data_IF_465054064618
#
_entry.id   IF_465054064618
#
_cell.length_a   1.000
_cell.length_b   1.000
_cell.length_c   1.000
_cell.angle_alpha   90.00
_cell.angle_beta   90.00
_cell.angle_gamma   90.00
#
_symmetry.space_group_name_H-M   'P 1'
#
loop_
_entity.id
_entity.type
_entity.pdbx_description
1 polymer ?
#
# COMPACT_ATOMS: atom_id res chain seq x y z
N UNK A 1 23.56 6.35 106.06
CA UNK A 1 24.09 5.44 105.62
C UNK A 1 24.54 5.81 104.21
N UNK A 2 25.82 4.64 103.37
CA UNK A 2 26.63 4.65 102.54
C UNK A 2 27.60 5.72 102.16
N UNK A 3 28.81 5.45 102.92
CA UNK A 3 29.95 6.40 102.75
C UNK A 3 30.02 5.80 100.85
N UNK A 4 29.99 6.28 100.13
CA UNK A 4 30.21 5.99 98.99
C UNK A 4 31.47 6.51 98.49
N UNK A 5 32.65 5.59 98.15
CA UNK A 5 34.16 6.20 98.13
C UNK A 5 34.27 6.83 96.61
N UNK A 6 34.30 8.62 97.00
CA UNK A 6 34.46 9.05 95.64
C UNK A 6 35.91 8.65 95.23
N UNK A 7 36.16 8.41 94.12
CA UNK A 7 37.05 7.78 93.74
C UNK A 7 38.20 8.86 93.45
N UNK A 8 39.30 8.70 94.18
CA UNK A 8 40.42 9.51 93.53
C UNK A 8 40.58 9.56 92.19
N UNK A 9 40.39 11.24 91.50
CA UNK A 9 40.51 11.70 90.26
C UNK A 9 41.26 11.98 89.64
N UNK A 10 42.63 10.90 89.98
CA UNK A 10 43.57 11.00 89.01
C UNK A 10 43.92 10.69 87.88
N UNK A 11 44.35 11.86 87.16
CA UNK A 11 43.83 11.90 85.47
C UNK A 11 45.11 10.90 85.05
N UNK A 12 44.92 9.84 83.63
CA UNK A 12 45.62 8.97 83.37
C UNK A 12 47.06 9.76 82.64
N UNK A 13 48.12 9.42 83.49
CA UNK A 13 49.29 9.79 82.75
C UNK A 13 50.06 9.39 81.39
N UNK A 14 49.37 9.65 79.90
CA UNK A 14 50.29 9.51 79.63
C UNK A 14 51.53 9.61 78.69
N UNK A 15 52.57 8.64 78.36
CA UNK A 15 53.78 8.98 78.06
C UNK A 15 53.88 9.75 76.86
N UNK A 16 53.96 10.82 76.93
CA UNK A 16 54.18 12.03 75.51
C UNK A 16 53.55 13.81 75.77
N UNK A 17 53.57 14.73 75.21
CA UNK A 17 53.52 15.72 76.08
C UNK A 17 51.97 15.82 76.07
N UNK A 18 51.90 15.83 77.53
CA UNK A 18 50.72 16.26 78.24
C UNK A 18 50.87 17.61 79.21
N UNK A 19 49.70 17.90 79.68
CA UNK A 19 49.67 18.93 80.41
C UNK A 19 50.44 18.62 82.62
N UNK A 20 51.42 19.36 82.74
CA UNK A 20 52.32 18.91 83.95
C UNK A 20 50.81 18.90 85.38
N UNK A 21 51.15 17.03 85.81
CA UNK A 21 50.31 17.03 87.03
C UNK A 21 49.99 17.90 87.56
N UNK A 22 51.26 18.25 88.61
CA UNK A 22 51.12 18.92 89.91
C UNK A 22 50.28 20.62 89.64
N UNK A 23 50.54 20.94 88.05
CA UNK A 23 49.73 21.85 87.23
C UNK A 23 48.42 22.19 87.58
N UNK A 24 47.83 20.68 86.96
CA UNK A 24 46.54 20.30 86.85
C UNK A 24 45.93 20.13 88.58
N UNK A 25 46.60 19.17 89.28
CA UNK A 25 46.17 19.01 90.28
C UNK A 25 46.13 20.70 91.27
N UNK A 26 46.97 21.84 91.35
CA UNK A 26 46.66 22.88 91.85
C UNK A 26 45.16 23.64 91.19
N UNK A 27 45.38 23.23 89.92
CA UNK A 27 44.33 24.11 89.01
C UNK A 27 42.76 23.60 89.31
N UNK A 28 42.83 21.82 89.32
CA UNK A 28 41.25 21.25 89.84
C UNK A 28 41.52 21.54 91.64
N UNK A 29 42.03 21.64 92.27
CA UNK A 29 41.77 22.17 93.67
C UNK A 29 41.28 23.53 93.65
N UNK A 30 41.74 24.51 92.92
CA UNK A 30 41.58 25.71 92.98
C UNK A 30 39.96 25.95 92.31
N UNK A 31 39.81 25.18 91.35
CA UNK A 31 38.38 24.97 90.75
C UNK A 31 37.13 24.15 91.74
N UNK A 32 37.72 23.36 92.30
CA UNK A 32 36.77 22.55 93.44
C UNK A 32 36.50 23.61 94.40
N UNK A 33 37.49 24.36 95.26
CA UNK A 33 37.56 25.37 96.33
C UNK A 33 36.35 26.79 95.87
N UNK A 34 36.90 27.10 94.35
CA UNK A 34 35.68 27.84 93.62
C UNK A 34 34.30 27.54 93.22
N UNK A 35 34.06 26.01 93.42
CA UNK A 35 32.75 25.59 92.85
C UNK A 35 32.11 25.56 94.51
N UNK A 36 32.90 25.31 95.66
CA UNK A 36 32.31 24.81 96.89
C UNK A 36 32.10 26.20 97.39
N UNK A 37 33.06 27.45 97.06
CA UNK A 37 32.48 28.37 97.60
C UNK A 37 31.11 29.11 97.01
N UNK A 38 31.13 28.59 95.58
CA UNK A 38 30.00 29.42 94.90
C UNK A 38 28.97 28.20 95.62
N UNK A 39 29.18 27.15 95.79
CA UNK A 39 27.53 26.58 96.21
C UNK A 39 26.91 27.47 98.07
N UNK A 40 28.32 27.25 98.56
CA UNK A 40 27.69 27.81 99.86
C UNK A 40 27.55 29.52 99.94
N UNK A 41 27.54 30.22 98.90
CA UNK A 41 27.02 31.68 98.56
C UNK A 41 25.70 31.13 97.72
N UNK A 42 25.52 30.16 96.89
CA UNK A 42 24.18 30.05 96.40
C UNK A 42 23.21 29.36 97.62
N UNK A 43 23.80 28.67 98.52
CA UNK A 43 23.41 28.46 99.45
C UNK A 43 22.33 29.75 100.33
N UNK A 44 23.59 30.43 100.78
CA UNK A 44 23.27 31.35 102.03
C UNK A 44 22.21 32.56 100.83
N UNK A 45 22.59 32.60 99.93
CA UNK A 45 21.29 33.09 98.82
C UNK A 45 19.89 32.48 98.62
N UNK A 46 19.87 31.92 98.57
CA UNK A 46 18.80 30.65 98.45
C UNK A 46 17.93 30.91 100.05
N UNK A 47 18.56 31.04 101.46
CA UNK A 47 18.20 31.26 102.04
C UNK A 47 17.60 32.88 102.32
N UNK A 48 18.79 33.57 101.90
CA UNK A 48 18.46 34.88 102.40
C UNK A 48 17.41 35.42 101.04
N UNK A 49 16.73 35.00 99.87
CA UNK A 49 16.06 35.12 98.89
C UNK A 49 14.41 34.40 99.59
N UNK A 50 14.37 33.00 100.29
CA UNK A 50 13.40 32.34 101.20
C UNK A 50 12.67 33.72 102.34
N UNK A 51 13.95 34.23 102.90
CA UNK A 51 13.57 35.05 104.24
C UNK A 51 13.22 36.38 103.71
N UNK A 52 13.60 36.93 102.75
CA UNK A 52 12.97 38.06 101.95
C UNK A 52 11.62 38.00 101.32
N UNK A 53 11.41 37.29 100.94
CA UNK A 53 10.03 36.09 100.43
C UNK A 53 9.35 36.85 101.14
N UNK A 54 9.18 35.58 102.22
CA UNK A 54 8.72 35.06 103.60
C UNK A 54 8.49 36.83 104.08
N UNK A 55 9.32 37.95 104.33
CA UNK A 55 9.51 38.73 104.83
C UNK A 55 8.10 39.73 104.09
N UNK A 56 8.45 39.96 102.38
CA UNK A 56 7.37 40.60 101.79
C UNK A 56 5.58 39.68 101.54
N UNK A 57 6.10 38.59 102.43
CA UNK A 57 4.16 38.54 102.09
C UNK A 57 3.84 39.18 103.52
N UNK A 58 4.81 38.95 104.58
CA UNK A 58 4.28 39.28 105.76
C UNK A 58 4.12 40.82 105.29
N UNK A 59 4.71 41.56 105.36
CA UNK A 59 4.87 42.85 104.58
C UNK A 59 3.71 43.01 104.36
N UNK A 60 3.46 42.51 102.89
CA UNK A 60 1.97 42.60 102.24
C UNK A 60 0.92 42.36 103.20
N UNK A 61 0.98 41.69 104.19
CA UNK A 61 -0.20 41.12 105.34
C UNK A 61 -0.45 42.31 105.85
N UNK A 62 0.75 43.01 106.05
CA UNK A 62 0.07 44.37 107.07
C UNK A 62 -0.36 45.25 106.78
N UNK A 63 0.38 45.18 104.74
CA UNK A 63 -0.05 46.73 104.69
C UNK A 63 -1.86 46.32 104.30
N UNK A 64 -2.28 45.01 103.82
CA UNK A 64 -3.56 44.62 103.26
C UNK A 64 -4.45 44.94 104.91
N UNK A 65 -4.08 44.53 106.07
CA UNK A 65 -4.62 45.30 107.47
C UNK A 65 -4.68 46.27 107.69
N UNK A 66 -3.38 47.24 106.99
CA UNK A 66 -3.77 48.98 107.41
C UNK A 66 -4.96 48.95 107.34
N UNK A 67 -6.22 49.89 108.14
CA UNK A 67 -7.31 50.37 107.60
C UNK A 67 -6.85 51.36 106.65
N UNK A 68 -7.49 51.81 105.57
CA UNK A 68 -7.35 52.70 104.58
C UNK A 68 -6.81 54.10 105.63
N UNK A 69 -5.73 54.75 105.31
CA UNK A 69 -5.12 56.24 105.94
C UNK A 69 -6.27 57.05 105.75
N UNK A 70 -7.45 57.11 106.55
CA UNK A 70 -8.26 58.33 106.32
C UNK A 70 -7.72 59.85 106.42
N UNK A 71 -6.51 59.62 107.08
CA UNK A 71 -6.04 61.29 107.79
C UNK A 71 -6.94 61.95 108.74
N UNK A 72 -8.08 61.34 109.50
CA UNK A 72 -9.12 61.94 109.95
C UNK A 72 -8.70 63.08 111.24
N UNK A 73 -7.35 62.61 111.82
CA UNK A 73 -6.61 62.68 112.96
C UNK A 73 -5.63 63.50 112.70
N UNK A 74 -5.36 64.05 111.15
CA UNK A 74 -4.43 65.09 110.79
C UNK A 74 -5.48 66.04 110.76
N UNK A 75 -6.20 66.13 110.85
CA UNK A 75 -7.60 67.29 110.61
C UNK A 75 -8.01 67.41 109.41
N UNK A 76 -8.97 68.50 109.03
CA UNK A 76 -9.89 68.59 107.87
C UNK A 76 -9.32 68.71 106.34
N UNK A 77 -8.03 69.47 106.49
CA UNK A 77 -7.31 69.76 105.69
C UNK A 77 -6.51 68.72 105.01
N UNK A 78 -6.10 67.67 105.25
CA UNK A 78 -5.32 66.36 105.08
C UNK A 78 -5.86 65.46 104.31
N UNK A 79 -7.60 65.65 104.97
CA UNK A 79 -8.71 64.69 104.58
C UNK A 79 -9.01 65.61 102.82
N UNK A 80 -9.21 66.75 102.61
CA UNK A 80 -9.32 67.47 101.40
C UNK A 80 -8.08 67.41 100.69
N UNK A 81 -6.60 67.13 101.03
CA UNK A 81 -5.72 66.52 100.36
C UNK A 81 -5.65 65.49 99.75
N UNK A 82 -6.55 64.58 100.12
CA UNK A 82 -6.51 62.86 99.90
C UNK A 82 -7.49 62.73 98.98
N UNK A 83 -8.19 63.51 99.06
CA UNK A 83 -10.20 63.22 98.73
C UNK A 83 -9.37 64.02 96.75
N UNK A 84 -8.72 64.96 97.08
CA UNK A 84 -8.19 65.58 95.70
C UNK A 84 -7.60 64.61 94.85
N UNK A 85 -6.25 63.72 95.59
CA UNK A 85 -5.44 62.98 95.25
C UNK A 85 -6.22 61.95 94.68
N UNK A 86 -7.21 61.25 95.53
CA UNK A 86 -7.99 60.35 94.81
C UNK A 86 -8.74 60.63 93.44
N UNK A 87 -9.46 61.80 93.39
CA UNK A 87 -9.98 61.93 92.20
C UNK A 87 -8.80 62.37 91.18
N UNK A 88 -7.59 63.73 91.63
CA UNK A 88 -6.79 63.57 89.88
C UNK A 88 -6.52 62.08 89.57
N UNK A 89 -6.29 60.67 90.67
CA UNK A 89 -5.70 59.71 90.37
C UNK A 89 -6.90 58.82 89.35
N UNK A 90 -8.14 58.65 89.84
CA UNK A 90 -9.10 58.50 89.49
C UNK A 90 -9.42 59.09 87.58
N UNK A 91 -9.26 60.63 87.65
CA UNK A 91 -9.51 61.51 86.65
C UNK A 91 -7.92 61.04 85.33
N UNK A 92 -7.00 60.73 85.84
CA UNK A 92 -5.46 60.45 85.49
C UNK A 92 -5.95 58.31 84.71
N UNK A 93 -6.26 58.22 85.53
CA UNK A 93 -6.59 56.56 84.81
C UNK A 93 -7.64 56.52 83.62
N UNK A 94 -8.73 57.38 83.85
CA UNK A 94 -10.11 57.15 83.18
C UNK A 94 -9.56 58.46 81.74
N UNK A 95 -8.57 59.36 81.80
CA UNK A 95 -8.03 59.25 80.63
C UNK A 95 -6.56 59.10 79.93
N UNK A 96 -6.08 57.60 80.80
CA UNK A 96 -5.16 56.77 80.05
C UNK A 96 -6.18 55.81 79.70
N UNK A 97 -7.43 55.53 80.14
CA UNK A 97 -8.12 54.49 79.32
C UNK A 97 -8.92 54.66 77.88
N UNK A 98 -9.40 56.20 78.34
CA UNK A 98 -9.83 56.73 77.10
C UNK A 98 -8.90 56.54 75.59
N UNK A 99 -7.87 57.29 75.94
CA UNK A 99 -6.47 57.54 74.90
C UNK A 99 -6.55 56.30 74.90
N UNK A 100 -6.37 54.77 75.63
CA UNK A 100 -5.56 53.84 74.78
C UNK A 100 -6.52 53.13 74.25
N UNK A 101 -8.28 53.29 74.69
CA UNK A 101 -9.49 52.69 73.67
C UNK A 101 -9.16 53.20 72.51
N UNK A 102 -9.23 54.96 72.44
CA UNK A 102 -8.87 55.44 71.07
C UNK A 102 -7.67 55.07 70.32
N UNK A 103 -6.43 54.69 70.68
CA UNK A 103 -5.15 54.05 69.69
C UNK A 103 -5.71 52.67 69.92
N UNK A 104 -6.64 51.57 70.49
CA UNK A 104 -6.72 50.87 69.91
C UNK A 104 -8.19 50.71 68.27
N UNK A 105 -8.70 51.80 68.64
CA UNK A 105 -9.85 51.84 67.98
C UNK A 105 -8.89 52.54 66.44
N UNK A 106 -8.12 53.55 66.48
CA UNK A 106 -7.66 53.82 65.42
C UNK A 106 -6.57 52.58 64.88
N UNK A 107 -5.94 51.88 65.39
CA UNK A 107 -5.42 51.07 64.80
C UNK A 107 -6.36 49.70 64.35
N UNK A 108 -7.31 49.46 64.51
CA UNK A 108 -8.13 48.66 64.22
C UNK A 108 -8.86 48.83 62.82
N UNK A 109 -9.16 50.33 62.84
CA UNK A 109 -9.57 51.17 61.62
C UNK A 109 -8.20 51.15 60.25
N UNK A 110 -7.30 51.10 60.88
CA UNK A 110 -5.95 50.99 60.23
C UNK A 110 -5.73 49.76 59.34
N UNK A 111 -5.88 48.50 60.38
CA UNK A 111 -5.87 46.77 60.21
C UNK A 111 -7.31 46.79 59.04
N UNK A 112 -8.09 47.10 59.44
CA UNK A 112 -9.33 47.19 58.56
C UNK A 112 -9.25 47.96 56.50
N UNK A 113 -8.38 49.06 56.83
CA UNK A 113 -8.01 50.12 55.18
C UNK A 113 -7.06 48.85 54.88
N UNK A 114 -6.15 48.43 55.39
CA UNK A 114 -5.03 48.26 55.08
C UNK A 114 -5.88 46.24 54.26
N UNK A 115 -6.63 45.89 54.93
CA UNK A 115 -7.38 44.37 54.91
C UNK A 115 -8.16 44.77 53.50
N UNK A 116 -8.96 45.69 53.52
CA UNK A 116 -9.87 46.20 52.19
C UNK A 116 -8.98 46.66 50.99
N UNK A 117 -7.79 46.84 50.87
CA UNK A 117 -7.10 47.31 49.78
C UNK A 117 -6.37 46.22 49.96
N UNK A 118 -5.62 45.27 50.48
CA UNK A 118 -5.29 44.10 49.82
C UNK A 118 -6.27 43.03 49.25
N UNK A 119 -7.72 43.48 49.79
CA UNK A 119 -8.65 42.27 48.93
C UNK A 119 -8.89 43.02 47.50
N UNK A 120 -8.95 44.09 47.64
CA UNK A 120 -9.41 45.04 46.18
C UNK A 120 -8.17 44.79 45.29
N UNK A 121 -6.68 44.65 45.89
CA UNK A 121 -5.65 44.40 44.71
C UNK A 121 -5.27 42.90 44.46
N UNK A 122 -5.66 42.05 45.84
CA UNK A 122 -6.55 40.62 44.93
C UNK A 122 -6.99 40.22 43.97
N UNK A 123 -8.59 41.13 44.14
CA UNK A 123 -9.76 40.96 43.14
C UNK A 123 -9.13 41.24 41.44
N UNK A 124 -8.55 42.70 41.78
CA UNK A 124 -8.22 43.49 40.45
C UNK A 124 -7.34 42.12 39.77
N UNK A 125 -6.06 41.53 40.39
CA UNK A 125 -5.05 40.44 39.93
C UNK A 125 -6.09 39.24 39.52
N UNK A 126 -6.97 38.92 40.49
CA UNK A 126 -7.71 37.59 39.83
C UNK A 126 -8.69 37.96 38.16
N UNK A 127 -9.08 39.22 38.40
CA UNK A 127 -10.23 39.79 37.46
C UNK A 127 -9.21 40.02 36.28
N UNK A 128 -7.90 40.29 36.18
CA UNK A 128 -6.80 40.54 35.06
C UNK A 128 -6.65 39.46 34.93
N UNK A 129 -6.55 38.53 35.75
CA UNK A 129 -6.05 36.76 34.89
C UNK A 129 -7.06 36.09 34.24
N UNK A 130 -8.50 36.42 34.99
CA UNK A 130 -9.20 35.83 34.27
C UNK A 130 -9.67 35.92 33.03
N UNK A 131 -9.50 37.89 32.43
CA UNK A 131 -9.68 38.26 31.29
C UNK A 131 -8.50 37.40 30.31
N UNK A 132 -7.49 37.65 30.63
CA UNK A 132 -6.44 37.00 29.80
C UNK A 132 -6.42 35.59 29.68
N UNK A 133 -6.91 35.01 30.69
CA UNK A 133 -7.21 33.40 30.37
C UNK A 133 -8.34 33.14 29.45
N UNK A 134 -9.49 34.00 29.77
CA UNK A 134 -10.63 34.36 28.50
C UNK A 134 -9.87 34.45 27.48
N UNK A 135 -9.47 35.27 27.28
CA UNK A 135 -8.64 35.75 25.86
C UNK A 135 -7.96 34.95 25.29
N UNK A 136 -6.76 34.16 25.79
CA UNK A 136 -6.39 33.07 25.13
C UNK A 136 -6.95 31.51 24.70
N UNK A 137 -8.09 31.56 25.69
CA UNK A 137 -9.13 30.45 24.69
C UNK A 137 -9.76 30.45 24.15
N UNK A 138 -10.06 32.04 23.69
CA UNK A 138 -10.95 32.61 22.22
C UNK A 138 -9.99 32.44 21.14
N UNK A 139 -8.51 32.67 21.62
CA UNK A 139 -7.41 32.76 20.24
C UNK A 139 -7.35 30.93 19.84
N UNK A 140 -7.03 30.42 21.36
CA UNK A 140 -6.82 29.00 21.21
C UNK A 140 -7.93 28.04 19.95
N UNK A 141 -8.92 28.62 20.10
CA UNK A 141 -10.24 27.99 19.77
C UNK A 141 -10.14 28.47 18.52
N UNK A 142 -10.14 29.72 18.08
CA UNK A 142 -10.36 30.69 16.67
C UNK A 142 -9.38 29.45 15.74
N UNK A 143 -7.86 29.60 16.58
CA UNK A 143 -7.21 28.93 15.39
C UNK A 143 -7.20 27.52 15.93
N UNK A 144 -7.68 26.69 16.21
CA UNK A 144 -8.06 25.04 16.01
C UNK A 144 -9.07 25.33 15.27
N UNK A 145 -10.06 25.90 15.23
CA UNK A 145 -11.22 26.12 13.82
C UNK A 145 -11.25 26.56 12.77
N UNK A 146 -9.60 27.61 12.47
CA UNK A 146 -8.78 27.93 11.20
C UNK A 146 -8.15 26.60 10.81
N UNK A 147 -7.36 25.65 11.55
CA UNK A 147 -7.21 24.44 11.54
C UNK A 147 -8.12 23.59 11.00
N UNK A 148 -9.15 23.41 11.58
CA UNK A 148 -9.87 22.73 11.28
C UNK A 148 -10.42 23.08 9.92
N UNK A 149 -10.53 23.89 9.51
CA UNK A 149 -11.10 24.59 8.13
C UNK A 149 -10.32 24.68 7.34
N UNK A 150 -8.94 24.73 7.21
CA UNK A 150 -8.39 24.73 6.42
C UNK A 150 -7.61 23.25 5.99
N UNK A 151 -7.48 22.50 7.08
CA UNK A 151 -7.46 20.57 6.90
C UNK A 151 -8.33 20.01 5.88
N UNK A 152 -9.67 20.59 6.53
CA UNK A 152 -11.05 20.22 5.45
C UNK A 152 -11.30 20.65 4.49
N UNK A 153 -10.74 21.83 3.66
CA UNK A 153 -10.21 22.18 2.32
C UNK A 153 -8.84 22.07 1.93
N UNK A 154 -7.97 21.18 2.30
CA UNK A 154 -7.07 21.16 1.88
C UNK A 154 -7.29 19.62 1.57
N UNK A 155 -7.78 18.28 1.99
CA UNK A 155 -8.40 17.39 1.80
C UNK A 155 -9.22 17.48 0.88
N UNK A 156 -10.73 18.33 0.78
CA UNK A 156 -10.90 18.48 -0.46
C UNK A 156 -11.22 18.50 -1.80
N UNK A 157 -9.64 19.87 -1.98
CA UNK A 157 -9.30 20.38 -3.20
C UNK A 157 -8.15 19.02 -3.51
N UNK A 158 -7.22 17.98 -2.39
CA UNK A 158 -6.86 17.11 -2.83
C UNK A 158 -7.18 15.96 -3.70
N UNK A 159 -8.35 15.43 -2.81
CA UNK A 159 -9.25 14.70 -3.49
C UNK A 159 -9.87 14.84 -4.45
N UNK A 160 -10.17 16.10 -4.75
CA UNK A 160 -11.22 16.85 -5.96
C UNK A 160 -9.60 16.73 -7.66
N UNK A 161 -8.58 16.87 -6.68
CA UNK A 161 -7.58 16.26 -7.86
C UNK A 161 -7.34 15.21 -8.12
N UNK A 162 -7.57 14.39 -6.97
CA UNK A 162 -7.30 12.48 -7.24
C UNK A 162 -8.24 12.28 -8.33
N UNK A 163 -9.66 12.47 -7.93
CA UNK A 163 -10.88 12.22 -8.64
C UNK A 163 -10.59 13.00 -10.00
N UNK A 164 -10.24 13.85 -10.77
CA UNK A 164 -10.15 14.74 -11.58
C UNK A 164 -9.20 13.83 -12.48
N UNK A 165 -7.90 13.80 -11.97
CA UNK A 165 -6.95 12.83 -12.50
C UNK A 165 -7.64 11.37 -12.97
N UNK A 166 -8.25 10.39 -12.23
CA UNK A 166 -8.82 9.35 -12.23
C UNK A 166 -9.83 9.73 -13.52
N UNK A 167 -10.76 10.14 -13.31
CA UNK A 167 -11.34 10.84 -14.35
C UNK A 167 -10.86 10.52 -16.13
N UNK A 168 -9.64 11.42 -16.21
CA UNK A 168 -8.77 11.88 -17.17
C UNK A 168 -8.01 10.96 -17.52
N UNK A 169 -7.64 10.01 -16.34
CA UNK A 169 -6.89 8.67 -17.29
C UNK A 169 -7.63 7.56 -18.03
N UNK A 170 -9.00 7.43 -17.08
CA UNK A 170 -10.22 6.64 -17.41
C UNK A 170 -10.30 7.56 -18.98
N UNK A 171 -10.68 8.10 -19.48
CA UNK A 171 -10.68 8.88 -20.17
C UNK A 171 -10.10 8.02 -21.69
N UNK A 172 -8.58 8.78 -20.67
CA UNK A 172 -7.26 8.59 -22.22
C UNK A 172 -7.61 7.23 -22.74
N UNK A 173 -7.49 6.16 -21.19
CA UNK A 173 -7.47 4.60 -21.37
C UNK A 173 -8.89 4.38 -22.69
N UNK A 174 -10.10 5.03 -22.75
CA UNK A 174 -11.27 4.29 -23.50
C UNK A 174 -10.81 4.97 -24.54
N UNK A 175 -10.31 6.10 -24.85
CA UNK A 175 -9.21 6.77 -26.19
C UNK A 175 -8.72 5.64 -26.70
N UNK A 176 -8.22 5.06 -26.42
CA UNK A 176 -6.73 4.44 -26.73
C UNK A 176 -7.09 3.23 -27.19
N UNK A 177 -8.06 2.48 -26.25
CA UNK A 177 -9.05 1.13 -26.86
C UNK A 177 -9.56 1.71 -27.96
N UNK A 178 -10.37 2.48 -27.89
CA UNK A 178 -11.36 2.54 -28.99
C UNK A 178 -10.18 3.15 -30.14
N UNK A 179 -9.11 3.83 -30.15
CA UNK A 179 -7.93 3.74 -30.94
C UNK A 179 -7.19 2.69 -31.74
N UNK A 180 -6.87 1.52 -30.60
CA UNK A 180 -6.33 0.12 -30.72
C UNK A 180 -7.69 -1.10 -31.97
N UNK A 181 -8.86 -0.88 -31.20
CA UNK A 181 -9.79 -1.25 -32.09
C UNK A 181 -10.12 -0.90 -33.33
N UNK A 182 -10.10 0.29 -34.00
CA UNK A 182 -9.77 1.20 -35.18
C UNK A 182 -8.83 0.40 -35.73
N UNK A 183 -7.89 0.35 -35.11
CA UNK A 183 -6.30 0.67 -35.69
C UNK A 183 -6.20 -1.51 -36.22
N UNK A 184 -6.91 -2.29 -35.54
CA UNK A 184 -7.19 -3.76 -35.64
C UNK A 184 -8.04 -3.86 -36.43
N UNK A 185 -9.38 -3.57 -36.35
CA UNK A 185 -10.10 -3.57 -38.10
C UNK A 185 -9.53 -2.96 -39.12
N UNK A 186 -8.81 -1.94 -39.16
CA UNK A 186 -8.51 -1.88 -40.48
C UNK A 186 -7.19 -2.44 -40.91
N UNK A 187 -6.40 -3.60 -39.82
CA UNK A 187 -5.81 -4.06 -40.27
C UNK A 187 -6.49 -5.54 -40.96
N UNK A 188 -7.75 -5.90 -40.44
CA UNK A 188 -8.18 -7.02 -40.39
C UNK A 188 -8.87 -6.91 -42.19
N UNK A 189 -9.85 -5.55 -42.09
CA UNK A 189 -10.21 -4.91 -43.57
C UNK A 189 -9.29 -5.25 -44.26
N UNK A 190 -7.74 -4.92 -44.04
CA UNK A 190 -7.36 -4.43 -45.30
C UNK A 190 -6.58 -6.27 -45.67
N UNK A 191 -6.21 -6.72 -44.49
CA UNK A 191 -5.64 -8.92 -44.75
C UNK A 191 -6.91 -9.27 -45.67
N UNK A 192 -8.38 -9.24 -45.15
CA UNK A 192 -9.30 -9.49 -45.89
C UNK A 192 -9.66 -9.17 -47.53
N UNK A 193 -9.40 -7.74 -47.89
CA UNK A 193 -9.41 -7.62 -49.14
C UNK A 193 -7.57 -8.23 -49.65
N UNK A 194 -6.70 -7.92 -49.32
CA UNK A 194 -5.82 -8.63 -49.90
C UNK A 194 -5.78 -9.82 -50.35
N UNK A 195 -6.22 -11.23 -49.00
CA UNK A 195 -7.07 -12.56 -49.58
C UNK A 195 -7.99 -12.35 -50.18
N UNK A 196 -8.85 -11.50 -50.59
CA UNK A 196 -10.02 -11.68 -51.39
C UNK A 196 -9.09 -11.67 -52.96
N UNK A 197 -8.66 -10.45 -53.21
CA UNK A 197 -7.85 -10.20 -53.95
C UNK A 197 -7.07 -11.41 -54.50
N UNK A 198 -5.90 -12.10 -53.59
CA UNK A 198 -5.59 -13.03 -54.38
C UNK A 198 -6.94 -14.64 -54.88
N UNK A 199 -7.33 -14.45 -54.04
CA UNK A 199 -8.79 -15.94 -54.32
C UNK A 199 -8.64 -15.46 -55.60
N UNK A 200 -9.65 -14.22 -56.01
CA UNK A 200 -10.32 -14.00 -57.57
C UNK A 200 -8.74 -13.61 -58.39
N UNK A 201 -7.52 -13.80 -57.86
CA UNK A 201 -6.38 -13.82 -59.01
C UNK A 201 -6.35 -15.28 -59.26
N UNK A 202 -6.15 -16.57 -58.04
CA UNK A 202 -6.42 -17.75 -58.14
C UNK A 202 -7.58 -18.20 -58.96
N UNK A 203 -8.62 -18.14 -58.31
CA UNK A 203 -9.85 -18.30 -59.64
C UNK A 203 -9.68 -17.85 -60.78
N UNK A 204 -9.37 -17.00 -61.42
CA UNK A 204 -9.02 -16.34 -62.66
C UNK A 204 -8.14 -17.05 -63.44
N UNK A 205 -6.77 -17.56 -62.55
CA UNK A 205 -6.16 -18.59 -63.30
C UNK A 205 -6.39 -19.75 -63.45
N UNK A 206 -7.04 -20.23 -62.33
CA UNK A 206 -7.97 -21.73 -62.46
C UNK A 206 -9.16 -21.66 -63.82
N UNK A 207 -9.55 -20.59 -64.18
CA UNK A 207 -10.97 -20.35 -65.25
C UNK A 207 -9.95 -20.98 -66.81
N UNK A 208 -8.60 -19.48 -66.59
CA UNK A 208 -8.05 -19.57 -67.69
C UNK A 208 -7.08 -21.33 -68.15
N UNK A 209 -7.21 -21.73 -67.31
CA UNK A 209 -5.92 -23.24 -67.16
C UNK A 209 -7.18 -24.27 -67.20
N UNK A 210 -8.39 -23.98 -67.00
CA UNK A 210 -9.54 -24.87 -67.22
C UNK A 210 -9.90 -24.59 -68.88
N UNK A 211 -10.21 -23.94 -68.94
CA UNK A 211 -10.77 -22.83 -70.36
C UNK A 211 -9.56 -23.99 -71.26
N UNK A 212 -8.41 -23.30 -71.49
CA UNK A 212 -7.18 -23.94 -71.55
C UNK A 212 -7.18 -25.50 -71.64
N UNK A 213 -7.27 -26.28 -70.92
CA UNK A 213 -7.37 -27.18 -70.79
C UNK A 213 -8.57 -28.06 -71.49
N UNK A 214 -9.39 -27.58 -72.13
CA UNK A 214 -11.07 -27.39 -72.23
C UNK A 214 -10.99 -27.47 -74.38
N UNK A 215 -10.03 -26.91 -74.16
CA UNK A 215 -9.40 -26.29 -75.80
C UNK A 215 -8.44 -27.27 -76.27
N UNK A 216 -7.81 -27.32 -75.69
CA UNK A 216 -6.64 -28.58 -75.86
C UNK A 216 -7.39 -30.55 -76.00
N UNK A 217 -8.19 -30.44 -74.94
CA UNK A 217 -9.20 -31.87 -75.08
C UNK A 217 -10.38 -31.78 -75.91
N UNK A 218 -10.84 -30.18 -76.52
CA UNK A 218 -11.11 -31.16 -77.74
C UNK A 218 -10.47 -30.48 -79.41
N UNK A 219 -9.58 -29.82 -79.39
CA UNK A 219 -8.41 -30.30 -79.70
C UNK A 219 -7.85 -31.65 -80.15
N UNK A 220 -7.60 -32.54 -79.23
CA UNK A 220 -7.21 -33.58 -79.37
C UNK A 220 -8.39 -34.55 -79.98
N UNK A 221 -9.73 -34.39 -79.27
CA UNK A 221 -11.08 -35.16 -79.78
C UNK A 221 -11.15 -34.54 -80.98
N UNK A 222 -10.84 -33.97 -81.93
CA UNK A 222 -10.84 -33.76 -83.58
C UNK A 222 -9.69 -34.50 -84.04
N UNK A 223 -8.52 -34.41 -83.77
CA UNK A 223 -7.51 -35.21 -84.39
C UNK A 223 -7.65 -36.00 -84.18
N UNK A 224 -7.92 -36.87 -83.31
CA UNK A 224 -8.61 -38.26 -82.58
C UNK A 224 -9.56 -39.01 -83.88
N UNK A 225 -11.04 -37.59 -84.10
CA UNK A 225 -12.01 -38.31 -84.54
C UNK A 225 -11.35 -38.36 -86.46
N UNK A 226 -10.69 -37.20 -86.83
CA UNK A 226 -10.15 -37.43 -87.74
C UNK A 226 -8.98 -38.66 -88.02
N UNK A 227 -8.16 -38.89 -87.11
CA UNK A 227 -7.43 -40.67 -87.44
C UNK A 227 -8.29 -41.73 -87.40
N UNK A 228 -9.32 -41.44 -86.64
CA UNK A 228 -10.27 -42.55 -86.71
C UNK A 228 -10.78 -42.61 -88.41
N UNK A 229 -11.66 -41.57 -88.87
CA UNK A 229 -12.06 -41.23 -90.11
C UNK A 229 -11.14 -42.28 -91.29
N UNK A 230 -9.74 -41.41 -91.22
CA UNK A 230 -8.73 -41.85 -92.28
C UNK A 230 -8.17 -43.01 -91.97
N UNK A 231 -8.28 -43.94 -90.57
CA UNK A 231 -7.90 -45.17 -90.24
C UNK A 231 -9.51 -45.87 -91.12
N UNK A 232 -10.40 -45.44 -90.70
CA UNK A 232 -12.14 -46.13 -92.08
C UNK A 232 -11.46 -46.01 -92.85
N UNK A 233 -11.74 -45.29 -94.20
CA UNK A 233 -10.96 -45.03 -95.05
C UNK A 233 -10.01 -45.55 -95.81
N UNK A 234 -8.89 -46.09 -94.97
CA UNK A 234 -7.88 -46.48 -95.47
C UNK A 234 -8.13 -47.90 -95.13
N UNK A 235 -8.56 -48.37 -94.49
CA UNK A 235 -9.70 -49.87 -94.27
C UNK A 235 -10.53 -50.24 -95.06
N UNK A 236 -11.44 -48.93 -95.70
CA UNK A 236 -12.67 -49.51 -96.51
C UNK A 236 -11.36 -49.46 -98.00
N UNK A 237 -10.90 -48.76 -98.47
CA UNK A 237 -9.83 -48.51 -99.69
C UNK A 237 -8.89 -50.18 -99.78
N UNK A 238 -8.83 -50.34 -98.87
CA UNK A 238 -7.81 -51.85 -98.58
C UNK A 238 -8.87 -52.74 -98.49
N UNK A 239 -9.87 -53.01 -98.44
CA UNK A 239 -10.90 -53.95 -98.71
C UNK A 239 -11.68 -53.58 -100.54
N UNK A 240 -11.42 -52.45 -100.36
CA UNK A 240 -12.14 -52.17 -102.12
C UNK A 240 -10.46 -53.15 -103.04
N UNK A 241 -9.58 -52.30 -102.67
CA UNK A 241 -8.14 -53.03 -103.27
C UNK A 241 -8.28 -54.47 -103.09
N UNK A 242 -8.14 -55.14 -102.17
CA UNK A 242 -8.46 -56.80 -101.96
C UNK A 242 -9.75 -56.70 -102.77
N UNK A 243 -10.65 -56.89 -102.42
CA UNK A 243 -11.80 -56.95 -103.44
C UNK A 243 -11.47 -56.98 -105.06
N UNK A 244 -10.81 -55.93 -105.51
CA UNK A 244 -10.60 -55.99 -106.49
C UNK A 244 -9.25 -56.24 -106.97
N UNK A 245 -8.11 -57.15 -106.52
CA UNK A 245 -7.54 -57.93 -106.51
C UNK A 245 -8.14 -59.08 -106.77
N UNK A 246 -8.71 -59.89 -105.58
CA UNK A 246 -9.54 -60.97 -105.66
C UNK A 246 -10.91 -61.09 -106.68
N UNK A 247 -11.09 -60.07 -107.44
CA UNK A 247 -11.62 -60.29 -108.51
C UNK A 247 -10.80 -59.94 -109.69
N UNK A 248 -10.08 -59.54 -109.76
CA UNK A 248 -8.47 -59.89 -110.79
C UNK A 248 -8.12 -61.28 -110.43
N UNK A 249 -7.69 -61.88 -109.92
CA UNK A 249 -7.17 -63.37 -109.63
C UNK A 249 -8.19 -64.40 -109.99
N UNK A 250 -9.61 -63.91 -110.08
CA UNK A 250 -10.87 -65.00 -110.39
C UNK A 250 -11.05 -64.76 -112.11
N UNK A 251 -10.74 -63.79 -112.34
CA UNK A 251 -10.97 -63.49 -113.72
C UNK A 251 -9.70 -64.08 -114.29
N UNK A 252 -8.59 -64.35 -113.81
CA UNK A 252 -7.37 -64.61 -114.57
C UNK A 252 -7.38 -66.21 -114.22
N UNK A 253 -7.94 -66.24 -113.14
CA UNK A 253 -8.52 -67.84 -112.83
C UNK A 253 -9.45 -68.30 -114.03
N UNK A 254 -10.34 -67.81 -114.26
CA UNK A 254 -10.99 -67.99 -115.48
C UNK A 254 -10.29 -67.79 -116.27
N UNK A 255 -9.45 -67.21 -117.13
CA UNK A 255 -8.91 -66.90 -118.60
C UNK A 255 -8.01 -68.13 -118.38
N UNK A 256 -6.97 -68.20 -117.14
CA UNK A 256 -6.49 -69.68 -117.10
C UNK A 256 -7.53 -70.92 -117.54
N UNK A 257 -8.61 -71.04 -117.18
CA UNK A 257 -8.93 -72.38 -116.88
C UNK A 257 -9.92 -72.38 -118.25
N UNK A 258 -10.39 -71.48 -118.64
CA UNK A 258 -10.66 -71.45 -120.30
C UNK A 258 -9.71 -71.77 -121.08
N UNK A 259 -8.41 -71.12 -121.34
CA UNK A 259 -7.34 -71.67 -121.53
C UNK A 259 -6.84 -72.98 -121.71
N UNK A 260 -6.86 -73.69 -120.50
CA UNK A 260 -6.74 -74.75 -120.01
C UNK A 260 -7.77 -75.71 -121.20
N UNK A 261 -8.91 -75.19 -120.85
CA UNK A 261 -10.35 -75.59 -121.64
C UNK A 261 -9.46 -76.01 -123.24
N UNK A 262 -9.11 -74.84 -123.88
CA UNK A 262 -8.53 -74.59 -124.90
C UNK A 262 -7.79 -75.55 -125.43
N UNK A 263 -6.68 -75.86 -124.58
CA UNK A 263 -5.59 -76.48 -124.70
C UNK A 263 -6.31 -78.04 -124.50
N UNK A 264 -7.21 -78.21 -123.56
CA UNK A 264 -7.67 -79.34 -123.63
C UNK A 264 -8.05 -79.88 -124.42
N UNK A 265 -9.10 -79.20 -125.30
CA UNK A 265 -9.89 -78.95 -126.79
C UNK A 265 -8.96 -79.50 -127.77
N UNK A 266 -8.18 -78.75 -127.69
CA UNK A 266 -6.91 -78.66 -129.12
C UNK A 266 -6.14 -80.33 -128.91
N UNK A 267 -6.20 -80.75 -127.41
CA UNK A 267 -5.45 -81.95 -127.54
C UNK A 267 -6.41 -82.99 -127.58
N UNK A 268 -7.10 -82.97 -127.56
CA UNK A 268 -8.97 -83.71 -127.72
C UNK A 268 -9.09 -84.07 -129.14
N UNK A 269 -8.86 -82.27 -129.75
CA UNK A 269 -9.24 -82.60 -131.35
C UNK A 269 -8.02 -83.43 -132.06
N UNK A 270 -6.60 -82.60 -131.36
CA UNK A 270 -5.59 -83.66 -131.78
C UNK A 270 -5.23 -85.29 -131.74
N UNK A 271 -6.24 -85.42 -130.15
CA UNK A 271 -6.64 -87.15 -129.93
C UNK A 271 -7.15 -87.69 -130.82
N UNK A 272 -8.52 -87.10 -131.07
CA UNK A 272 -9.23 -87.59 -132.11
C UNK A 272 -8.81 -87.88 -133.67
N UNK A 273 -8.06 -86.90 -134.18
CA UNK A 273 -7.45 -86.73 -135.60
C UNK A 273 -6.15 -88.09 -135.56
N UNK A 274 -5.48 -88.07 -134.21
CA UNK A 274 -4.96 -89.54 -134.19
C UNK A 274 -5.35 -90.75 -133.96
N UNK A 275 -6.52 -90.38 -133.32
CA UNK A 275 -7.44 -91.85 -133.55
C UNK A 275 -7.99 -91.89 -134.79
N UNK A 276 -8.62 -91.18 -135.30
CA UNK A 276 -8.82 -91.32 -136.52
C UNK A 276 -7.87 -91.59 -137.68
N UNK A 277 -6.92 -91.54 -138.02
CA UNK A 277 -5.21 -91.91 -138.34
C UNK A 277 -5.26 -93.44 -138.28
N UNK A 278 -5.06 -93.74 -137.15
CA UNK A 278 -5.34 -95.16 -136.69
C UNK A 278 -5.85 -95.78 -136.82
N UNK A 279 -7.40 -95.14 -137.13
CA UNK A 279 -8.24 -96.10 -137.66
C UNK A 279 -8.79 -96.14 -139.59
N UNK A 280 -8.31 -94.89 -139.93
CA UNK A 280 -7.78 -95.07 -141.23
C UNK A 280 -6.49 -96.21 -141.66
N UNK A 281 -5.36 -95.95 -140.56
CA UNK A 281 -4.15 -97.07 -141.42
C UNK A 281 -4.84 -98.40 -140.63
N UNK A 282 -5.64 -98.64 -139.55
CA UNK A 282 -6.47 -99.98 -139.26
C UNK A 282 -7.41 -100.40 -140.66
N UNK A 283 -7.85 -99.42 -141.00
CA UNK A 283 -9.07 -100.16 -142.19
C UNK A 283 -8.35 -100.03 -143.43
N UNK A 284 -7.11 -99.23 -143.95
CA UNK A 284 -6.27 -99.12 -145.04
C UNK A 284 -5.25 -100.37 -145.26
N UNK A 285 -4.97 -101.33 -143.87
CA UNK A 285 -4.22 -102.34 -144.18
C UNK A 285 -4.97 -103.57 -144.22
N UNK A 286 -6.63 -103.21 -143.76
CA UNK A 286 -7.44 -104.36 -144.27
C UNK A 286 -7.59 -104.55 -145.72
N UNK A 287 -7.61 -103.29 -146.09
CA UNK A 287 -8.00 -103.16 -147.53
C UNK A 287 -7.40 -103.87 -148.13
N UNK A 288 -5.64 -103.14 -147.98
CA UNK A 288 -4.92 -103.19 -149.62
C UNK A 288 -3.48 -104.27 -149.27
N UNK A 289 -3.84 -105.67 -149.42
CA UNK A 289 -3.07 -106.46 -149.90
C UNK A 289 -3.50 -108.24 -148.72
N UNK A 290 -3.86 -109.28 -149.51
CA UNK A 290 -4.75 -109.44 -150.36
C UNK A 290 -5.20 -110.34 -150.17
N UNK A 291 -7.04 -110.72 -150.15
CA UNK A 291 -7.84 -111.75 -149.51
C UNK A 291 -9.10 -111.27 -148.77
N UNK A 292 -10.05 -111.53 -149.26
CA UNK A 292 -11.29 -111.11 -148.31
C UNK A 292 -12.43 -111.54 -148.56
N UNK A 293 -13.20 -112.01 -147.13
CA UNK A 293 -14.50 -111.42 -146.97
C UNK A 293 -14.59 -112.43 -145.38
N UNK A 294 -15.70 -111.70 -144.86
CA UNK A 294 -16.49 -112.38 -143.89
C UNK A 294 -16.15 -113.07 -142.25
N UNK A 295 -16.18 -112.31 -141.41
CA UNK A 295 -17.07 -112.11 -140.23
C UNK A 295 -17.00 -111.26 -139.31
#
# INVERSE_FOLDING_TARGET
MSSSPVPSQGFETVRGRGYRPGQVDAYTAALSAGRDAAWERAARLTVLAREMESEAVRLREVVTRLAPQTYEQLGERARRLLALGEEEAAAVRASARQEADLVVAEALAAADAVRGAARAAADEVRAGAEEQAGQRLLAARAEADELRVSARRAVKESRAGALAALREARRRGEDLVTAQEKEHAGRRERAEGEAAEREAALDARHEELVARAEEDLAEAGRSLAGAEEEARRLQEDAEARAAELLAEARAQEERTARETERVLREHGERWDEVQAHMDHVRSSLAALTGRAAAE
#
